data_IF_973379983505
#
_entry.id   IF_973379983505
#
_cell.length_a   1.000
_cell.length_b   1.000
_cell.length_c   1.000
_cell.angle_alpha   90.00
_cell.angle_beta   90.00
_cell.angle_gamma   90.00
#
_symmetry.space_group_name_H-M   'P 1'
#
loop_
_entity.id
_entity.type
_entity.pdbx_description
1 polymer ?
#
# COMPACT_ATOMS: atom_id res chain seq x y z
N UNK A 1 0.16 -15.70 11.29
CA UNK A 1 0.94 -14.98 11.56
C UNK A 1 1.71 -13.52 11.56
N UNK A 2 0.89 -12.61 12.02
CA UNK A 2 0.96 -11.52 11.82
C UNK A 2 2.13 -11.11 12.11
N UNK A 3 3.71 -10.63 12.00
CA UNK A 3 4.34 -10.22 12.74
C UNK A 3 4.69 -8.80 12.71
N UNK A 4 4.65 -8.31 13.91
CA UNK A 4 4.69 -7.13 14.84
C UNK A 4 6.41 -6.64 14.33
N UNK A 5 6.91 -6.21 14.32
CA UNK A 5 8.61 -5.65 14.07
C UNK A 5 8.73 -4.49 14.56
N UNK A 6 9.07 -4.56 15.97
CA UNK A 6 9.62 -3.50 16.72
C UNK A 6 11.02 -2.45 16.39
N UNK A 7 11.11 -1.36 15.37
CA UNK A 7 12.34 -0.64 15.84
C UNK A 7 12.21 0.92 15.50
N UNK A 8 12.60 1.51 16.72
CA UNK A 8 12.75 2.91 17.41
C UNK A 8 11.52 3.96 16.76
N UNK A 9 11.91 5.30 17.85
CA UNK A 9 12.19 5.24 19.33
C UNK A 9 10.97 4.83 19.90
N UNK A 10 10.94 4.05 21.42
CA UNK A 10 10.22 3.56 22.87
C UNK A 10 8.68 3.60 22.37
N UNK A 11 8.08 4.16 21.57
CA UNK A 11 6.28 3.83 21.61
C UNK A 11 5.71 3.59 20.16
N UNK A 12 6.80 3.22 18.75
CA UNK A 12 6.15 3.59 17.43
C UNK A 12 6.08 1.97 17.68
N UNK A 13 4.69 1.12 16.81
CA UNK A 13 4.85 0.10 16.65
C UNK A 13 4.78 -0.22 15.04
N UNK A 14 5.09 -0.91 14.37
CA UNK A 14 5.21 -1.05 12.48
C UNK A 14 4.20 -2.41 12.48
N UNK A 15 2.56 -2.14 12.04
CA UNK A 15 1.80 -3.45 11.91
C UNK A 15 1.96 -3.97 10.10
N UNK A 16 2.59 -4.93 9.68
CA UNK A 16 2.58 -5.48 8.46
C UNK A 16 1.24 -5.84 8.16
N UNK A 17 0.56 -5.13 6.86
CA UNK A 17 -0.36 -5.87 6.30
C UNK A 17 -0.36 -6.55 5.04
N UNK A 18 -0.31 -7.96 5.06
CA UNK A 18 0.28 -8.95 3.71
C UNK A 18 -0.99 -8.80 2.60
N UNK A 19 -0.82 -8.68 1.49
CA UNK A 19 -1.40 -8.93 0.73
C UNK A 19 -3.10 -8.37 0.17
N UNK A 20 -3.05 -7.23 1.05
CA UNK A 20 -4.39 -6.28 0.40
C UNK A 20 -3.42 -5.95 -0.86
N UNK A 21 -4.53 -6.57 -2.20
CA UNK A 21 -4.03 -6.14 -3.29
C UNK A 21 -5.57 -5.57 -4.07
N UNK A 22 -5.84 -4.49 -4.60
CA UNK A 22 -7.40 -3.78 -5.34
C UNK A 22 -6.89 -4.13 -6.66
N UNK A 23 -8.03 -4.20 -7.33
CA UNK A 23 -7.95 -4.28 -8.91
C UNK A 23 -9.62 -4.18 -9.50
N UNK A 24 -9.50 -2.41 -9.48
CA UNK A 24 -10.45 -2.08 -10.52
C UNK A 24 -11.69 -1.37 -9.87
N UNK A 25 -12.83 -0.51 -10.35
CA UNK A 25 -12.16 0.69 -9.85
C UNK A 25 -13.06 1.84 -9.00
N UNK A 26 -12.02 2.12 -7.52
CA UNK A 26 -12.37 3.33 -6.69
C UNK A 26 -12.00 4.81 -6.94
N UNK A 27 -12.85 5.67 -7.44
CA UNK A 27 -12.07 7.03 -7.68
C UNK A 27 -11.19 6.84 -6.28
N UNK A 28 -10.26 7.80 -5.96
CA UNK A 28 -9.09 7.68 -5.16
C UNK A 28 -9.45 8.00 -4.05
N UNK A 29 -11.05 8.88 -3.75
CA UNK A 29 -11.92 9.01 -2.57
C UNK A 29 -12.11 7.41 -2.20
N UNK A 30 -12.83 6.53 -2.55
CA UNK A 30 -13.30 5.04 -2.22
C UNK A 30 -11.74 4.07 -2.12
N UNK A 31 -10.85 4.67 -2.56
CA UNK A 31 -9.73 3.70 -1.96
C UNK A 31 -8.89 4.35 -0.75
N UNK A 32 -9.14 5.74 -0.57
CA UNK A 32 -8.84 6.43 0.67
C UNK A 32 -9.91 6.11 1.45
N UNK A 33 -10.76 5.58 1.36
CA UNK A 33 -11.79 5.35 2.67
C UNK A 33 -11.61 4.11 3.03
N UNK A 34 -11.47 3.23 2.06
CA UNK A 34 -11.00 1.96 3.01
C UNK A 34 -9.95 1.76 3.51
N UNK A 35 -8.51 3.08 2.78
CA UNK A 35 -7.89 2.44 3.68
C UNK A 35 -7.77 3.48 5.29
N UNK A 36 -8.33 4.06 5.56
CA UNK A 36 -8.81 4.80 6.84
C UNK A 36 -9.35 3.63 7.04
N UNK A 37 -10.30 3.07 6.71
CA UNK A 37 -10.91 1.78 7.82
C UNK A 37 -10.53 0.68 7.99
N UNK A 38 -9.54 0.39 7.49
CA UNK A 38 -8.31 -0.90 7.27
C UNK A 38 -7.41 0.23 8.53
N UNK A 39 -6.98 1.34 8.44
CA UNK A 39 -6.38 1.87 9.51
C UNK A 39 -6.22 1.75 10.66
N UNK A 40 -7.61 2.28 10.78
CA UNK A 40 -8.33 2.16 11.88
C UNK A 40 -8.43 1.14 12.70
N UNK A 41 -9.44 -0.21 11.97
CA UNK A 41 -9.21 -1.46 12.27
C UNK A 41 -7.83 -2.17 12.95
N UNK A 42 -6.89 -1.80 12.37
CA UNK A 42 -5.54 -2.34 12.72
C UNK A 42 -4.97 -1.54 13.77
N UNK A 43 -5.43 -0.44 14.00
CA UNK A 43 -4.84 0.70 15.10
C UNK A 43 -5.36 -0.07 16.38
N UNK A 44 -6.54 -0.06 15.92
CA UNK A 44 -7.99 -0.59 17.30
C UNK A 44 -7.36 -2.04 17.81
N UNK A 45 -7.16 -3.22 17.40
CA UNK A 45 -6.45 -4.37 17.53
C UNK A 45 -5.12 -4.01 18.29
N UNK A 46 -4.02 -3.23 17.98
CA UNK A 46 -3.08 -2.95 18.68
C UNK A 46 -2.95 -2.00 20.04
N UNK A 47 -4.43 -1.67 20.30
CA UNK A 47 -4.29 -0.75 21.10
C UNK A 47 -3.98 0.63 21.11
N UNK A 48 -3.80 1.29 19.55
CA UNK A 48 -2.97 2.61 19.95
C UNK A 48 -3.77 3.34 19.57
N UNK A 49 -3.52 4.66 20.56
CA UNK A 49 -3.96 6.12 20.91
C UNK A 49 -3.61 6.71 19.52
N UNK A 50 -2.45 6.68 18.44
CA UNK A 50 -2.42 7.45 17.63
C UNK A 50 -1.96 6.72 16.46
N UNK A 51 -2.29 6.95 15.43
CA UNK A 51 -1.82 6.59 13.76
C UNK A 51 -0.46 7.69 13.37
N UNK A 52 0.69 7.36 13.18
CA UNK A 52 1.81 7.97 12.72
C UNK A 52 2.02 8.28 11.26
N UNK A 53 2.10 6.99 10.84
CA UNK A 53 2.36 6.92 9.16
C UNK A 53 1.96 5.38 8.93
N UNK A 54 1.48 5.70 7.52
CA UNK A 54 0.92 4.76 6.42
C UNK A 54 2.26 4.64 5.80
N UNK A 55 2.74 3.43 5.48
CA UNK A 55 3.46 3.48 4.16
C UNK A 55 2.78 2.05 3.24
N UNK A 56 2.51 3.13 1.79
CA UNK A 56 1.53 2.28 0.85
C UNK A 56 2.59 2.77 -0.14
N UNK A 57 2.58 0.94 -1.14
CA UNK A 57 2.80 1.02 -2.59
C UNK A 57 2.04 0.97 -3.23
N UNK A 58 2.51 2.04 -4.35
CA UNK A 58 1.44 1.89 -5.25
C UNK A 58 2.26 1.54 -6.80
N UNK A 59 1.73 0.75 -7.56
CA UNK A 59 2.50 0.93 -9.36
C UNK A 59 2.15 1.15 -9.72
N UNK A 60 2.52 1.68 -11.36
CA UNK A 60 2.81 2.72 -11.68
C UNK A 60 1.69 2.26 -13.06
N UNK A 61 1.03 1.35 -13.03
CA UNK A 61 -0.03 0.96 -13.73
C UNK A 61 -0.95 1.44 -12.89
N UNK A 62 -1.44 1.38 -11.83
CA UNK A 62 -2.62 1.67 -11.00
C UNK A 62 -3.41 2.81 -11.40
N UNK A 63 -3.34 3.35 -12.23
CA UNK A 63 -3.51 5.03 -12.26
C UNK A 63 -4.00 5.96 -11.08
N UNK A 64 -3.10 5.27 -9.80
CA UNK A 64 -3.70 6.04 -8.72
C UNK A 64 -2.83 7.04 -8.57
N UNK A 65 -3.00 8.50 -8.10
CA UNK A 65 -2.28 9.69 -7.72
C UNK A 65 -2.29 9.76 -6.15
N UNK A 66 -0.91 9.92 -6.44
CA UNK A 66 -0.19 9.85 -4.49
C UNK A 66 -1.13 11.48 -4.05
N UNK A 67 -1.30 12.48 -4.73
CA UNK A 67 -1.66 13.57 -4.24
C UNK A 67 -2.96 13.60 -4.31
N UNK A 68 -3.78 13.06 -4.98
CA UNK A 68 -5.04 12.86 -4.85
C UNK A 68 -5.75 11.97 -3.92
N UNK A 69 -4.62 10.71 -2.88
CA UNK A 69 -4.74 9.96 -1.94
C UNK A 69 -4.52 10.85 -0.63
N UNK A 70 -3.40 11.75 -1.23
CA UNK A 70 -3.30 12.41 0.01
C UNK A 70 -3.84 13.54 0.76
N UNK A 71 -4.93 14.36 -0.97
CA UNK A 71 -5.96 15.15 -0.28
C UNK A 71 -7.12 14.79 0.46
N UNK A 72 -7.63 13.42 -0.10
CA UNK A 72 -8.87 12.79 0.34
C UNK A 72 -8.17 12.24 1.73
N UNK A 73 -6.84 12.16 2.28
CA UNK A 73 -6.72 11.49 3.33
C UNK A 73 -7.01 13.04 4.63
N UNK A 74 -6.47 13.74 3.80
CA UNK A 74 -6.65 15.19 5.41
C UNK A 74 -8.47 15.63 5.44
N UNK A 75 -9.10 15.30 4.54
CA UNK A 75 -10.45 15.12 5.11
C UNK A 75 -10.81 14.06 5.67
N UNK A 76 -10.86 12.59 5.41
CA UNK A 76 -11.64 11.97 5.94
C UNK A 76 -11.20 11.53 7.21
N UNK A 77 -10.12 11.49 7.31
CA UNK A 77 -9.28 10.97 8.49
C UNK A 77 -9.33 12.41 9.86
N UNK A 78 -10.06 13.57 9.42
CA UNK A 78 -10.33 14.12 10.58
C UNK A 78 -11.15 13.79 11.59
N UNK A 79 -10.94 14.49 12.96
CA UNK A 79 -11.26 13.36 14.09
C UNK A 79 -11.10 12.24 14.41
N UNK A 80 -10.37 11.25 13.81
CA UNK A 80 -9.89 10.19 14.32
C UNK A 80 -8.77 10.24 14.67
N UNK A 81 -8.16 8.91 15.21
CA UNK A 81 -6.90 8.95 15.59
C UNK A 81 -5.95 9.18 14.58
N UNK A 82 -6.10 8.84 13.33
CA UNK A 82 -4.94 8.90 12.26
C UNK A 82 -4.91 10.46 11.51
N UNK A 83 -5.67 11.40 11.75
CA UNK A 83 -5.62 12.50 10.99
C UNK A 83 -4.39 12.97 10.86
N UNK A 84 -3.41 13.05 12.50
CA UNK A 84 -1.97 13.57 11.59
C UNK A 84 -1.15 12.70 10.97
N UNK A 85 -1.58 11.42 10.64
CA UNK A 85 -0.70 10.36 9.97
C UNK A 85 -0.45 10.88 8.52
N UNK A 86 1.17 10.54 8.60
CA UNK A 86 1.85 10.89 7.25
C UNK A 86 1.88 9.63 6.12
N UNK A 87 1.15 10.16 4.93
CA UNK A 87 1.21 8.94 4.02
C UNK A 87 2.39 9.27 3.71
N UNK A 88 3.11 7.87 3.40
CA UNK A 88 4.51 7.35 3.05
C UNK A 88 4.28 6.55 1.28
N UNK A 89 4.65 6.99 0.16
CA UNK A 89 3.99 6.19 -1.06
C UNK A 89 5.64 5.71 -1.97
N UNK A 90 5.67 4.20 -2.20
CA UNK A 90 6.58 3.97 -2.43
C UNK A 90 5.73 3.03 -3.74
N UNK A 91 6.37 3.91 -5.17
CA UNK A 91 6.00 3.44 -6.45
C UNK A 91 6.91 2.40 -6.88
N UNK A 92 6.07 1.66 -7.61
CA UNK A 92 6.65 0.24 -8.64
C UNK A 92 6.63 0.31 -9.28
N UNK A 93 7.82 0.28 -10.40
CA UNK A 93 7.77 0.43 -11.87
C UNK A 93 6.63 -0.74 -12.85
N UNK A 94 6.17 -0.33 -13.58
CA UNK A 94 5.13 -1.25 -14.10
C UNK A 94 6.12 -2.26 -15.27
N UNK A 95 5.89 -3.34 -15.12
CA UNK A 95 6.41 -4.83 -15.66
C UNK A 95 5.29 -5.28 -16.57
N UNK A 96 6.09 -5.71 -18.02
CA UNK A 96 5.53 -6.58 -18.99
C UNK A 96 6.14 -7.81 -19.07
N UNK A 97 5.18 -8.85 -19.36
CA UNK A 97 5.25 -10.08 -20.32
C UNK A 97 5.16 -10.58 -21.65
N UNK A 98 5.86 -10.58 -22.35
CA UNK A 98 5.63 -10.67 -23.83
C UNK A 98 4.91 -12.02 -23.84
N UNK A 99 3.84 -12.32 -24.24
CA UNK A 99 3.31 -13.49 -24.37
C UNK A 99 3.67 -14.16 -25.38
N UNK A 100 4.60 -13.92 -26.83
CA UNK A 100 4.85 -14.77 -28.01
C UNK A 100 5.87 -15.16 -27.52
N UNK A 101 7.10 -14.41 -27.31
CA UNK A 101 8.47 -15.04 -26.72
C UNK A 101 9.00 -14.90 -25.38
N UNK A 102 7.94 -14.35 -24.51
CA UNK A 102 8.48 -14.70 -23.06
C UNK A 102 9.68 -13.79 -22.05
N UNK A 103 9.79 -12.85 -23.06
CA UNK A 103 10.47 -11.70 -22.40
C UNK A 103 10.06 -11.00 -21.72
N UNK A 104 10.57 -10.30 -20.78
CA UNK A 104 10.38 -9.59 -19.66
C UNK A 104 10.63 -7.82 -19.93
N UNK A 105 10.14 -6.69 -19.84
CA UNK A 105 10.21 -5.61 -19.90
C UNK A 105 9.50 -4.53 -19.39
N UNK A 106 10.59 -3.03 -19.10
CA UNK A 106 9.55 -2.09 -18.24
C UNK A 106 8.36 -1.17 -19.12
N UNK A 107 8.03 -0.40 -18.19
CA UNK A 107 7.10 0.45 -19.21
C UNK A 107 8.05 1.38 -20.05
N UNK A 108 9.00 1.91 -19.61
CA UNK A 108 9.98 2.76 -20.38
C UNK A 108 10.62 2.00 -21.66
N UNK A 109 10.87 0.91 -21.76
CA UNK A 109 10.67 0.14 -23.01
C UNK A 109 9.23 -0.11 -23.98
N UNK A 110 8.10 -0.16 -23.43
CA UNK A 110 7.19 -0.16 -23.83
C UNK A 110 6.34 0.64 -24.82
N UNK A 111 6.65 0.14 -26.43
CA UNK A 111 6.32 1.29 -26.96
C UNK A 111 4.71 0.58 -27.72
N UNK A 112 4.51 0.45 -27.11
CA UNK A 112 3.21 -0.67 -27.82
C UNK A 112 3.68 -2.11 -28.53
N UNK A 113 4.31 -2.59 -28.21
CA UNK A 113 5.48 -3.76 -29.00
C UNK A 113 6.35 -4.25 -28.15
N UNK A 114 5.98 -5.69 -28.31
CA UNK A 114 7.72 -5.76 -27.52
C UNK A 114 9.13 -5.57 -28.03
N UNK A 115 10.36 -5.26 -27.34
CA UNK A 115 10.90 -4.64 -27.76
C UNK A 115 11.84 -5.86 -28.07
N UNK A 116 11.44 -7.15 -28.11
CA UNK A 116 12.17 -8.11 -28.56
C UNK A 116 12.08 -8.96 -29.14
N UNK A 117 10.99 -9.04 -30.07
CA UNK A 117 10.20 -9.96 -30.92
C UNK A 117 9.16 -9.06 -32.26
N UNK A 118 8.55 -7.89 -31.47
CA UNK A 118 7.90 -7.07 -32.15
C UNK A 118 6.41 -7.51 -31.95
N UNK A 119 6.06 -8.32 -31.21
CA UNK A 119 5.11 -8.97 -30.65
C UNK A 119 4.01 -7.86 -30.15
N UNK A 120 2.52 -8.22 -30.13
CA UNK A 120 1.90 -7.12 -29.41
C UNK A 120 1.47 -7.54 -28.48
N UNK A 121 1.49 -8.87 -28.40
CA UNK A 121 0.53 -9.62 -27.14
C UNK A 121 1.35 -9.52 -25.43
N UNK A 122 1.01 -8.33 -24.93
CA UNK A 122 1.69 -8.21 -24.11
C UNK A 122 0.71 -8.71 -22.77
N UNK A 123 1.36 -9.26 -21.30
CA UNK A 123 0.47 -9.06 -20.24
C UNK A 123 1.23 -8.13 -19.07
N UNK A 124 0.88 -7.53 -18.14
CA UNK A 124 1.14 -7.11 -16.72
C UNK A 124 1.75 -8.34 -15.68
N UNK A 125 2.81 -8.20 -15.77
CA UNK A 125 3.87 -9.25 -14.49
C UNK A 125 3.45 -8.49 -13.31
N UNK A 126 4.01 -7.26 -13.10
CA UNK A 126 3.78 -6.21 -12.07
C UNK A 126 3.59 -4.59 -12.07
N UNK A 127 3.69 -4.06 -11.14
CA UNK A 127 3.05 -2.35 -11.25
C UNK A 127 1.86 -2.15 -11.38
N UNK A 128 0.23 -3.18 -11.16
CA UNK A 128 -0.75 -2.81 -11.14
C UNK A 128 -1.19 -3.14 -9.65
N UNK A 129 -0.79 -2.79 -8.65
CA UNK A 129 -0.71 -2.94 -7.49
C UNK A 129 -1.44 -1.57 -6.72
N UNK A 130 -2.18 -1.10 -5.50
CA UNK A 130 -2.32 -0.69 -4.66
C UNK A 130 -2.18 -1.16 -3.52
N UNK A 131 -1.29 -1.12 -2.34
CA UNK A 131 -1.51 -2.30 -1.00
C UNK A 131 -1.15 -0.83 -0.14
N UNK A 132 -1.68 -0.96 1.27
CA UNK A 132 -1.21 -0.41 2.43
C UNK A 132 -0.06 -1.80 2.87
N UNK A 133 1.22 -1.25 2.69
CA UNK A 133 2.08 -2.30 3.11
C UNK A 133 2.30 -2.38 4.73
N UNK A 134 2.22 -1.24 5.74
CA UNK A 134 2.57 -0.61 7.29
C UNK A 134 2.21 0.18 7.38
N UNK A 135 1.55 0.06 9.12
CA UNK A 135 1.28 1.25 9.64
C UNK A 135 1.84 1.98 10.33
N UNK A 136 2.45 2.85 10.99
CA UNK A 136 2.87 2.95 11.67
C UNK A 136 2.47 3.42 13.20
N UNK A 137 1.99 3.01 14.73
CA UNK A 137 1.39 3.86 15.73
C UNK A 137 2.00 3.87 16.76
N UNK A 138 1.10 4.93 17.82
CA UNK A 138 2.20 4.71 18.93
C UNK A 138 0.82 4.13 19.97
N UNK A 139 0.97 3.61 21.36
CA UNK A 139 0.33 2.92 22.39
C UNK A 139 0.66 2.67 23.75
N UNK A 140 -0.20 2.74 24.48
CA UNK A 140 0.79 2.52 26.03
C UNK A 140 0.45 0.84 25.99
N UNK A 141 1.95 0.59 26.04
CA UNK A 141 2.10 -0.95 26.62
C UNK A 141 1.84 -1.80 25.31
N UNK A 142 2.60 -2.61 24.96
CA UNK A 142 2.52 -3.98 23.68
C UNK A 142 1.70 -4.86 24.73
N UNK A 143 0.60 -5.36 24.66
CA UNK A 143 0.14 -6.34 24.44
C UNK A 143 0.38 -7.63 23.26
N UNK A 144 1.95 -7.84 23.26
CA UNK A 144 2.25 -9.36 22.79
C UNK A 144 1.24 -10.57 22.93
N UNK A 145 0.40 -10.59 21.32
CA UNK A 145 -0.44 -11.98 21.63
C UNK A 145 0.70 -12.90 21.93
N UNK A 146 0.81 -13.58 22.72
CA UNK A 146 1.59 -14.71 23.01
C UNK A 146 1.20 -15.68 22.44
N UNK A 147 1.56 -16.44 21.90
CA UNK A 147 1.53 -17.30 21.05
C UNK A 147 1.07 -18.36 21.46
N UNK A 148 -0.29 -18.87 21.90
CA UNK A 148 -0.72 -20.05 22.60
C UNK A 148 -0.90 -21.10 21.54
N UNK A 149 0.05 -22.22 22.49
CA UNK A 149 -0.31 -23.55 22.23
C UNK A 149 0.23 -23.72 20.66
#
# INVERSE_FOLDING_TARGET
MTGVTYRYPANVLIIDIPGQKWRQPVHELGITEQLLHLTLEHAERAGATRVTRLNLVIGELSSVMDESVQMYWEIIARGTIAEQAELHFERVPGRFRCLACGAEFGMSEFGGLCPQCGGARVTVVDGDQFRLDSIEVEGTEVNDPTPEG
#
